data_IF_071230071398
#
_entry.id   IF_071230071398
#
_cell.length_a   1.000
_cell.length_b   1.000
_cell.length_c   1.000
_cell.angle_alpha   90.00
_cell.angle_beta   90.00
_cell.angle_gamma   90.00
#
_symmetry.space_group_name_H-M   'P 1'
#
loop_
_entity.id
_entity.type
_entity.pdbx_description
1 polymer ?
#
# COMPACT_ATOMS: atom_id res chain seq x y z
N UNK A 1 -14.44 6.09 51.74
CA UNK A 1 -14.27 5.74 50.34
C UNK A 1 -13.09 6.84 49.21
N UNK A 2 -12.02 6.48 49.33
CA UNK A 2 -11.11 7.54 48.87
C UNK A 2 -11.03 7.25 47.68
N UNK A 3 -11.80 8.16 46.55
CA UNK A 3 -11.26 8.44 45.27
C UNK A 3 -9.86 8.54 45.16
N UNK A 4 -9.14 7.21 44.40
CA UNK A 4 -8.05 7.63 43.98
C UNK A 4 -8.25 8.10 42.64
N UNK A 5 -8.19 9.59 42.17
CA UNK A 5 -7.41 9.51 41.16
C UNK A 5 -6.02 9.81 41.15
N UNK A 6 -5.84 8.64 40.42
CA UNK A 6 -4.42 7.91 39.58
C UNK A 6 -4.08 9.48 38.49
N UNK A 7 -3.96 10.47 38.73
CA UNK A 7 -3.48 11.45 38.01
C UNK A 7 -1.94 10.40 37.11
N UNK A 8 -2.72 9.87 35.72
CA UNK A 8 -2.01 9.09 34.98
C UNK A 8 -0.53 10.41 34.69
N UNK A 9 0.89 10.45 35.57
CA UNK A 9 1.89 11.77 35.00
C UNK A 9 2.04 11.57 33.47
N UNK A 10 2.03 10.07 32.97
CA UNK A 10 2.42 10.02 31.53
C UNK A 10 1.10 11.22 30.35
N UNK A 11 -0.20 11.35 31.02
CA UNK A 11 -1.08 11.94 30.19
C UNK A 11 -0.43 13.80 30.28
N UNK A 12 -0.08 13.97 31.45
CA UNK A 12 0.70 15.73 31.28
C UNK A 12 2.04 15.91 30.59
N UNK A 13 2.98 15.20 30.65
CA UNK A 13 3.98 14.76 29.85
C UNK A 13 3.83 14.70 28.47
N UNK A 14 2.82 13.86 27.69
CA UNK A 14 2.28 13.51 26.30
C UNK A 14 1.56 14.84 25.96
N UNK A 15 0.99 15.53 26.70
CA UNK A 15 -0.44 16.96 26.79
C UNK A 15 0.97 17.94 26.01
N UNK A 16 1.99 18.07 27.07
CA UNK A 16 3.02 19.16 26.94
C UNK A 16 3.79 18.84 25.47
N UNK A 17 4.00 17.85 25.26
CA UNK A 17 4.83 17.16 23.77
C UNK A 17 4.34 17.67 22.88
N UNK A 18 2.81 17.36 22.84
CA UNK A 18 2.19 17.46 21.70
C UNK A 18 1.86 18.88 21.25
N UNK A 19 1.34 19.37 22.48
CA UNK A 19 1.42 21.22 22.37
C UNK A 19 2.79 22.09 21.74
N UNK A 20 3.91 21.41 21.98
CA UNK A 20 5.31 21.68 21.73
C UNK A 20 5.20 21.54 19.92
N UNK A 21 4.86 20.64 19.78
CA UNK A 21 4.62 20.17 18.62
C UNK A 21 3.85 21.27 17.75
N UNK A 22 3.00 21.44 17.90
CA UNK A 22 1.89 21.91 17.17
C UNK A 22 2.05 23.35 17.14
N UNK A 23 3.31 23.98 18.27
CA UNK A 23 3.68 25.63 18.26
C UNK A 23 5.33 25.58 17.90
N UNK A 24 5.52 24.28 17.29
CA UNK A 24 7.04 24.32 16.84
C UNK A 24 7.43 25.11 15.35
N UNK A 25 7.80 26.23 15.31
CA UNK A 25 8.32 26.84 14.72
C UNK A 25 9.18 26.12 13.26
N UNK A 26 8.72 26.10 12.07
CA UNK A 26 9.20 26.45 11.07
C UNK A 26 9.55 24.13 10.49
N UNK A 27 8.96 24.20 9.31
CA UNK A 27 9.65 23.22 8.63
C UNK A 27 11.13 23.13 8.83
N UNK A 28 12.05 22.61 8.83
CA UNK A 28 13.56 22.84 8.32
C UNK A 28 13.35 22.93 6.72
N UNK A 29 13.77 24.35 6.71
CA UNK A 29 13.87 25.11 5.33
C UNK A 29 15.51 24.68 4.81
N UNK A 30 15.80 23.67 4.62
CA UNK A 30 17.21 23.09 3.64
C UNK A 30 17.63 23.78 2.63
N UNK A 31 18.05 24.78 2.74
CA UNK A 31 18.78 25.46 1.42
C UNK A 31 19.26 24.69 0.62
N UNK A 32 19.08 24.70 -0.87
CA UNK A 32 19.51 23.77 -1.80
C UNK A 32 21.36 23.35 -1.46
N UNK A 33 21.73 24.65 -0.36
CA UNK A 33 23.41 24.68 -0.49
C UNK A 33 23.68 23.55 0.62
N UNK A 34 22.99 23.14 1.54
CA UNK A 34 22.98 22.18 2.50
C UNK A 34 23.23 20.58 1.74
N UNK A 35 22.44 20.32 0.78
CA UNK A 35 22.69 19.38 0.17
C UNK A 35 24.29 19.42 -0.24
N UNK A 36 25.03 18.19 -0.57
CA UNK A 36 26.50 17.77 -1.05
C UNK A 36 26.20 17.79 -2.28
N UNK A 37 26.76 17.92 -3.73
CA UNK A 37 26.92 18.25 -5.04
C UNK A 37 26.88 16.94 -5.45
N UNK A 38 26.03 16.30 -6.38
CA UNK A 38 25.81 14.95 -6.95
C UNK A 38 27.45 14.81 -7.34
N UNK A 39 28.29 15.18 -7.24
CA UNK A 39 29.41 14.61 -8.28
C UNK A 39 30.38 14.45 -6.44
N UNK A 40 30.07 14.68 -4.95
CA UNK A 40 30.68 14.56 -4.37
C UNK A 40 29.76 13.54 -3.50
N UNK A 41 28.75 13.12 -3.89
CA UNK A 41 28.05 12.01 -3.69
C UNK A 41 28.31 10.97 -4.48
N UNK A 42 28.86 11.24 -5.55
CA UNK A 42 29.54 10.33 -6.12
C UNK A 42 30.77 9.60 -5.85
N UNK A 43 31.56 10.73 -5.69
CA UNK A 43 32.93 10.30 -5.33
C UNK A 43 33.00 9.34 -3.71
N UNK A 44 32.33 9.91 -2.83
CA UNK A 44 31.94 9.39 -1.57
C UNK A 44 31.49 7.98 -1.65
N UNK A 45 30.46 7.24 -2.83
CA UNK A 45 29.80 6.25 -3.24
C UNK A 45 31.06 5.57 -3.45
N UNK A 46 31.78 5.80 -4.67
CA UNK A 46 33.07 5.02 -5.26
C UNK A 46 34.04 4.70 -4.02
N UNK A 47 34.36 5.88 -3.18
CA UNK A 47 35.06 5.17 -1.96
C UNK A 47 34.96 4.48 -1.06
N UNK A 48 33.76 4.18 -1.12
CA UNK A 48 32.77 3.04 -0.02
C UNK A 48 32.29 1.65 -0.91
N UNK A 49 32.79 1.44 -2.31
CA UNK A 49 32.77 0.38 -3.09
C UNK A 49 31.35 0.33 -3.87
N UNK A 50 30.23 1.59 -3.73
CA UNK A 50 29.29 1.38 -4.47
C UNK A 50 29.64 1.77 -5.98
N UNK A 51 29.37 0.73 -6.50
CA UNK A 51 29.67 0.97 -7.81
C UNK A 51 28.33 1.97 -8.81
N UNK A 52 28.99 3.18 -8.95
CA UNK A 52 27.69 3.86 -9.77
C UNK A 52 27.37 3.16 -10.85
N UNK A 53 25.97 2.97 -11.27
CA UNK A 53 25.52 2.61 -12.61
C UNK A 53 24.55 3.85 -12.84
N UNK A 54 25.32 5.21 -13.20
CA UNK A 54 25.14 5.97 -14.30
C UNK A 54 23.94 5.44 -15.22
N UNK A 55 22.85 5.64 -14.94
CA UNK A 55 21.70 5.38 -15.69
C UNK A 55 21.60 5.75 -16.75
N UNK A 56 22.64 5.00 -17.98
CA UNK A 56 22.31 4.79 -19.61
C UNK A 56 21.64 4.60 -19.86
N UNK A 57 21.04 5.75 -20.36
CA UNK A 57 19.98 5.93 -21.42
C UNK A 57 20.19 4.46 -22.00
N UNK A 58 19.45 3.53 -21.09
CA UNK A 58 19.44 2.33 -22.08
C UNK A 58 18.60 2.75 -23.48
N UNK A 59 19.21 3.05 -24.63
CA UNK A 59 18.51 1.99 -26.27
C UNK A 59 18.69 1.24 -26.03
N UNK A 60 17.19 0.50 -26.30
CA UNK A 60 16.48 -0.49 -26.39
C UNK A 60 17.23 -1.00 -27.31
N UNK A 61 18.60 -2.00 -27.49
CA UNK A 61 18.96 -2.95 -28.42
C UNK A 61 17.93 -4.41 -27.94
N UNK A 62 17.69 -5.26 -29.05
CA UNK A 62 16.57 -6.35 -28.84
C UNK A 62 17.48 -7.46 -28.67
N UNK A 63 17.51 -8.08 -27.37
CA UNK A 63 17.83 -9.27 -27.13
C UNK A 63 16.63 -9.77 -26.39
N UNK A 64 15.99 -11.04 -26.96
CA UNK A 64 15.06 -11.50 -26.68
C UNK A 64 15.84 -12.66 -25.76
N UNK A 65 15.87 -12.72 -24.47
CA UNK A 65 15.28 -14.05 -23.48
C UNK A 65 13.79 -14.04 -23.14
N UNK A 66 13.16 -14.71 -23.74
CA UNK A 66 11.80 -15.50 -23.53
C UNK A 66 11.62 -15.43 -22.03
N UNK A 67 11.85 -14.64 -21.09
CA UNK A 67 10.98 -14.37 -19.72
C UNK A 67 9.83 -14.32 -20.09
N UNK A 68 8.81 -15.25 -19.10
CA UNK A 68 7.55 -15.67 -19.37
C UNK A 68 6.76 -14.44 -18.71
N UNK A 69 6.62 -13.43 -19.45
CA UNK A 69 5.82 -12.34 -18.94
C UNK A 69 4.52 -12.29 -18.69
N UNK A 70 4.56 -12.63 -17.53
CA UNK A 70 3.20 -12.80 -16.41
C UNK A 70 2.58 -11.88 -17.13
N UNK A 71 1.78 -11.70 -18.09
CA UNK A 71 0.52 -11.17 -18.99
C UNK A 71 0.23 -10.15 -17.59
N UNK A 72 0.08 -9.24 -17.26
CA UNK A 72 -0.65 -7.99 -16.37
C UNK A 72 -2.28 -8.72 -16.46
N UNK A 73 -2.33 -9.68 -15.40
CA UNK A 73 -4.20 -9.68 -15.24
C UNK A 73 -4.95 -8.07 -15.24
N UNK A 74 -5.11 -7.03 -16.23
CA UNK A 74 -5.63 -6.14 -16.53
C UNK A 74 -6.33 -6.60 -17.48
N UNK A 75 -7.50 -7.70 -16.78
CA UNK A 75 -8.68 -7.73 -17.47
C UNK A 75 -9.76 -6.44 -18.05
N UNK A 76 -10.23 -6.47 -18.84
CA UNK A 76 -10.85 -5.37 -19.50
C UNK A 76 -12.69 -5.21 -18.99
N UNK A 77 -12.59 -4.73 -17.89
CA UNK A 77 -13.92 -4.04 -17.51
C UNK A 77 -13.98 -2.35 -17.03
N UNK A 78 -14.89 -2.04 -17.48
CA UNK A 78 -14.82 -0.69 -17.01
C UNK A 78 -15.12 -0.17 -15.81
N UNK A 79 -14.20 0.92 -15.42
CA UNK A 79 -13.76 1.14 -14.12
C UNK A 79 -14.51 0.26 -12.78
N UNK A 80 -13.76 -0.41 -12.40
CA UNK A 80 -13.74 -1.12 -10.59
C UNK A 80 -14.52 -0.42 -10.00
N UNK A 81 -15.56 -0.23 -9.32
CA UNK A 81 -15.86 0.42 -8.28
C UNK A 81 -15.64 -0.64 -6.83
N UNK A 82 -15.27 0.65 -6.09
CA UNK A 82 -14.88 0.24 -4.32
C UNK A 82 -16.41 0.25 -3.94
N UNK A 83 -16.93 -0.55 -3.12
CA UNK A 83 -18.28 -0.86 -2.25
C UNK A 83 -17.78 -1.40 -1.39
N UNK A 84 -18.19 -0.85 0.16
CA UNK A 84 -18.20 -1.46 1.44
C UNK A 84 -19.42 -2.35 2.33
N UNK A 85 -19.39 -3.67 2.02
CA UNK A 85 -19.93 -4.88 2.53
C UNK A 85 -19.57 -5.36 4.27
N UNK A 86 -20.80 -4.95 4.97
CA UNK A 86 -20.84 -5.84 5.90
C UNK A 86 -20.99 -7.50 5.78
N UNK A 87 -20.49 -8.31 7.06
CA UNK A 87 -20.42 -9.24 7.01
C UNK A 87 -19.94 -10.32 8.34
N UNK A 88 -20.54 -10.79 8.68
CA UNK A 88 -20.45 -11.70 10.41
C UNK A 88 -18.65 -11.88 9.57
N UNK A 89 -17.65 -11.97 10.79
CA UNK A 89 -16.11 -12.94 11.17
C UNK A 89 -16.00 -14.27 10.50
N UNK A 90 -16.48 -14.90 10.68
CA UNK A 90 -16.72 -15.84 10.20
C UNK A 90 -16.96 -15.90 8.73
N UNK A 91 -17.93 -15.28 7.63
CA UNK A 91 -18.14 -15.04 6.43
C UNK A 91 -16.88 -14.59 5.70
N UNK A 92 -16.42 -13.38 6.59
CA UNK A 92 -14.72 -12.62 5.53
C UNK A 92 -14.14 -14.14 5.85
N UNK A 93 -13.60 -14.60 6.86
CA UNK A 93 -12.70 -15.89 7.00
C UNK A 93 -13.14 -16.51 6.23
N UNK A 94 -14.35 -17.46 5.85
CA UNK A 94 -14.15 -18.54 4.88
C UNK A 94 -14.00 -17.55 3.06
N UNK A 95 -14.63 -16.49 3.45
CA UNK A 95 -14.39 -15.99 1.99
C UNK A 95 -12.63 -15.61 1.17
N UNK A 96 -12.15 -15.24 2.79
CA UNK A 96 -10.33 -15.73 2.54
C UNK A 96 -10.18 -16.53 2.47
N UNK A 97 -10.50 -17.64 3.06
CA UNK A 97 -9.60 -18.80 2.97
C UNK A 97 -9.83 -19.55 1.59
N UNK A 98 -11.26 -18.81 0.82
CA UNK A 98 -11.41 -19.63 -0.81
C UNK A 98 -10.91 -18.94 -1.81
N UNK A 99 -10.44 -17.43 -1.40
CA UNK A 99 -9.97 -16.60 -2.31
C UNK A 99 -8.28 -17.24 -2.33
N UNK A 100 -8.06 -17.49 -1.04
CA UNK A 100 -6.83 -18.15 -1.14
C UNK A 100 -6.33 -19.34 -1.92
N UNK A 101 -7.34 -20.65 -1.50
CA UNK A 101 -7.36 -21.81 -2.18
C UNK A 101 -7.63 -22.01 -3.43
N UNK A 102 -7.99 -20.95 -4.10
CA UNK A 102 -8.44 -20.79 -5.36
C UNK A 102 -7.32 -19.57 -6.44
N UNK A 103 -6.48 -19.45 -5.39
CA UNK A 103 -5.71 -17.86 -5.93
C UNK A 103 -6.50 -17.03 -7.17
N UNK A 104 -7.38 -16.80 -6.83
CA UNK A 104 -7.96 -15.29 -7.37
C UNK A 104 -8.14 -14.49 -6.62
N UNK A 105 -8.34 -13.04 -6.91
CA UNK A 105 -8.96 -12.01 -6.22
C UNK A 105 -9.68 -11.72 -5.55
N UNK A 106 -10.11 -11.08 -4.49
CA UNK A 106 -11.14 -11.63 -3.74
C UNK A 106 -12.65 -10.71 -4.53
N UNK A 107 -12.40 -10.02 -4.97
CA UNK A 107 -13.16 -9.58 -6.10
C UNK A 107 -14.00 -10.52 -7.36
N UNK A 108 -13.30 -11.45 -7.79
CA UNK A 108 -13.49 -12.34 -8.89
C UNK A 108 -13.98 -13.46 -8.17
N UNK A 109 -13.98 -13.88 -6.82
CA UNK A 109 -14.52 -14.49 -6.03
C UNK A 109 -16.00 -14.19 -5.85
N UNK A 110 -15.68 -12.81 -5.45
CA UNK A 110 -17.43 -12.53 -5.03
C UNK A 110 -18.14 -12.30 -6.23
N UNK A 111 -17.75 -11.44 -7.76
CA UNK A 111 -18.25 -12.04 -9.08
C UNK A 111 -18.96 -13.27 -9.32
N UNK A 112 -17.78 -14.26 -9.31
CA UNK A 112 -18.39 -15.62 -9.30
C UNK A 112 -19.59 -16.31 -8.17
N UNK A 113 -19.14 -15.88 -7.31
CA UNK A 113 -20.59 -15.99 -6.07
C UNK A 113 -21.54 -15.43 -6.23
N UNK A 114 -21.80 -14.40 -7.11
CA UNK A 114 -22.75 -13.99 -7.11
C UNK A 114 -23.60 -14.37 -8.50
N UNK A 115 -22.86 -14.72 -9.39
CA UNK A 115 -23.41 -15.31 -10.84
C UNK A 115 -23.78 -16.82 -10.10
N UNK A 116 -22.85 -17.65 -9.61
CA UNK A 116 -23.67 -18.90 -8.77
C UNK A 116 -24.97 -18.30 -8.04
N UNK A 117 -25.23 -17.72 -7.09
CA UNK A 117 -26.08 -17.35 -6.43
C UNK A 117 -27.36 -16.86 -7.37
N UNK A 118 -27.23 -16.26 -7.78
CA UNK A 118 -28.41 -15.59 -9.50
C UNK A 118 -28.63 -17.00 -10.05
N UNK A 119 -28.08 -17.65 -10.52
CA UNK A 119 -28.65 -19.28 -11.09
C UNK A 119 -28.73 -20.10 -10.10
N UNK A 120 -28.72 -20.04 -8.89
CA UNK A 120 -29.39 -20.91 -7.58
C UNK A 120 -30.70 -20.26 -7.47
N UNK A 121 -31.31 -19.43 -7.24
CA UNK A 121 -32.23 -18.90 -6.28
C UNK A 121 -33.38 -17.74 -7.91
N UNK A 122 -32.60 -17.94 -9.03
CA UNK A 122 -33.46 -17.90 -10.33
C UNK A 122 -33.80 -16.26 -10.18
N UNK A 123 -33.16 -14.98 -8.97
CA UNK A 123 -33.31 -14.02 -9.20
C UNK A 123 -33.06 -13.14 -10.50
N UNK A 124 -34.21 -12.98 -11.10
CA UNK A 124 -33.84 -11.77 -12.69
C UNK A 124 -33.53 -10.98 -12.17
N UNK A 125 -32.18 -10.31 -12.31
CA UNK A 125 -31.28 -8.77 -12.43
C UNK A 125 -31.27 -8.45 -13.52
N UNK A 126 -32.94 -7.50 -13.65
CA UNK A 126 -32.54 -6.89 -14.74
C UNK A 126 -31.98 -5.00 -14.75
N UNK A 127 -31.13 -5.21 -15.69
CA UNK A 127 -30.20 -3.25 -15.45
C UNK A 127 -31.34 -2.71 -15.95
#
# INVERSE_FOLDING_TARGET
MADEKRLNPIADILANEVEELRHGKGQPQFDNDDFPSADKVKAVGERVGFVSRDSVAVKQDETQEAVEVRKPYRWTTGRNRTTTIRASDETINLFDKVATKLKLQKGVVLERALAAFIRETGVDVDD
#
